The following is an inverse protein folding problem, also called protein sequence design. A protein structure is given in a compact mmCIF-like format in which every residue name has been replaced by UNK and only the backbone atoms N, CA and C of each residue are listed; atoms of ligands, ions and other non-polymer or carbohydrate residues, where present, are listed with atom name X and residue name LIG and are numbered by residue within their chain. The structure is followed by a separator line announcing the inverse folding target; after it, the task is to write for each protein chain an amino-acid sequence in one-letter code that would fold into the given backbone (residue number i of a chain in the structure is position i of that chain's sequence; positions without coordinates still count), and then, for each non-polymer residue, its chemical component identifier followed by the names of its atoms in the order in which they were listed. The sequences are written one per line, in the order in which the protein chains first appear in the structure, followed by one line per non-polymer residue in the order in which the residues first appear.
data_IF_560405617009
#
_entry.id   IF_560405617009
#
_cell.length_a   1.000
_cell.length_b   1.000
_cell.length_c   1.000
_cell.angle_alpha   90.00
_cell.angle_beta   90.00
_cell.angle_gamma   90.00
#
_symmetry.space_group_name_H-M   'P 1'
#
loop_
_entity.id
_entity.type
_entity.pdbx_description
1 polymer ?
#
# COMPACT_ATOMS: atom_id res chain seq x y z
N UNK A 1 29.89 10.26 18.17
CA UNK A 1 29.26 10.13 19.14
C UNK A 1 27.94 11.80 18.79
N UNK A 2 27.12 11.52 18.20
CA UNK A 2 25.48 11.11 18.15
C UNK A 2 25.11 12.34 18.99
N UNK A 3 24.27 13.50 18.62
CA UNK A 3 23.54 14.46 18.54
C UNK A 3 22.50 14.52 17.62
N UNK A 4 21.12 13.86 17.93
CA UNK A 4 19.94 13.25 17.36
C UNK A 4 18.95 14.11 17.40
N UNK A 5 18.49 14.78 15.88
CA UNK A 5 16.94 14.43 15.55
C UNK A 5 15.57 14.91 16.51
N UNK A 6 15.59 16.39 16.52
CA UNK A 6 14.04 17.21 16.74
C UNK A 6 13.48 17.97 15.75
N UNK A 7 12.01 17.76 15.18
CA UNK A 7 11.80 18.14 13.99
C UNK A 7 10.15 17.56 14.51
N UNK A 8 9.46 18.88 14.71
CA UNK A 8 7.78 18.46 14.89
C UNK A 8 6.68 19.29 14.31
N UNK A 9 5.33 18.71 13.81
CA UNK A 9 4.45 19.15 12.75
C UNK A 9 3.15 18.29 12.95
N UNK A 10 1.92 19.30 12.61
CA UNK A 10 0.56 19.32 13.74
C UNK A 10 -0.88 18.95 13.37
N UNK A 11 -1.76 19.24 13.73
CA UNK A 11 -3.31 18.52 14.11
C UNK A 11 -4.52 19.20 13.36
N UNK A 12 -5.58 18.72 13.76
CA UNK A 12 -7.43 18.43 14.04
C UNK A 12 -8.36 17.42 13.37
N UNK A 13 -9.69 16.92 14.04
CA UNK A 13 -9.98 15.60 13.72
C UNK A 13 -11.78 16.21 12.76
N UNK A 14 -11.65 14.71 12.10
CA UNK A 14 -13.17 13.98 11.81
C UNK A 14 -14.53 14.81 10.69
N UNK A 15 -14.63 14.16 9.69
CA UNK A 15 -15.54 14.45 8.89
C UNK A 15 -16.56 12.64 9.72
N UNK A 16 -17.70 12.92 10.24
CA UNK A 16 -18.31 11.98 10.45
C UNK A 16 -19.99 12.50 10.01
N UNK A 17 -20.14 11.39 9.17
CA UNK A 17 -21.42 11.14 8.22
C UNK A 17 -22.31 12.37 8.55
N UNK A 18 -22.34 13.38 7.19
CA UNK A 18 -23.40 13.58 7.05
C UNK A 18 -23.82 15.15 6.92
N UNK A 19 -22.63 16.09 7.79
CA UNK A 19 -23.20 17.59 7.73
C UNK A 19 -21.43 18.46 7.24
N UNK A 20 -21.72 19.38 5.43
CA UNK A 20 -20.61 19.84 5.58
C UNK A 20 -20.82 20.92 6.81
N UNK A 21 -19.80 21.96 7.35
CA UNK A 21 -19.03 22.57 8.12
C UNK A 21 -19.09 22.64 9.65
N UNK A 22 -18.75 21.90 10.27
CA UNK A 22 -18.04 22.06 11.61
C UNK A 22 -16.82 21.23 12.09
N UNK A 23 -15.61 22.40 11.86
CA UNK A 23 -14.50 21.72 12.31
C UNK A 23 -14.54 21.58 13.93
N UNK A 24 -14.73 20.83 14.39
CA UNK A 24 -14.09 20.77 16.11
C UNK A 24 -13.05 20.44 16.36
N UNK A 25 -12.37 21.05 16.89
CA UNK A 25 -10.94 20.95 17.35
C UNK A 25 -10.81 19.88 18.39
N UNK A 26 -10.06 19.12 18.07
CA UNK A 26 -9.52 17.85 18.80
C UNK A 26 -9.20 18.82 20.49
N UNK A 27 -8.95 17.97 21.19
CA UNK A 27 -8.52 17.86 22.68
C UNK A 27 -7.31 18.23 22.58
N UNK A 28 -7.03 19.17 23.49
CA UNK A 28 -5.46 19.29 23.32
C UNK A 28 -4.29 18.38 23.53
N UNK A 29 -4.79 17.50 24.29
CA UNK A 29 -3.73 16.25 24.54
C UNK A 29 -3.64 15.13 23.34
N UNK A 30 -4.96 14.95 22.59
CA UNK A 30 -5.24 14.33 21.11
C UNK A 30 -3.79 15.44 20.17
N UNK A 31 -4.02 16.34 20.31
CA UNK A 31 -3.31 17.62 19.87
C UNK A 31 -1.87 17.32 20.08
N UNK A 32 -1.20 16.76 20.93
CA UNK A 32 -0.21 16.46 21.23
C UNK A 32 0.30 15.44 20.52
N UNK A 33 -0.55 14.26 20.84
CA UNK A 33 -0.43 12.98 20.48
C UNK A 33 -0.23 13.05 18.49
N UNK A 34 -0.88 13.97 18.19
CA UNK A 34 -1.00 13.60 17.04
C UNK A 34 -0.06 14.40 16.40
N UNK A 35 0.89 15.21 16.40
CA UNK A 35 1.29 15.98 16.48
C UNK A 35 3.05 15.04 16.25
N UNK A 36 2.66 14.23 17.41
CA UNK A 36 4.05 13.17 17.56
C UNK A 36 4.12 12.26 16.28
N UNK A 37 2.57 11.68 15.78
CA UNK A 37 2.30 10.92 14.98
C UNK A 37 3.03 11.31 13.38
N UNK A 38 2.60 12.53 12.69
CA UNK A 38 2.84 13.16 12.04
C UNK A 38 3.95 13.47 11.76
N UNK A 39 4.92 13.42 12.61
CA UNK A 39 6.01 13.72 12.70
C UNK A 39 7.12 12.35 12.65
N UNK A 40 6.78 11.29 13.10
CA UNK A 40 7.58 10.16 13.14
C UNK A 40 6.80 9.86 11.53
N UNK A 41 5.73 9.99 11.09
CA UNK A 41 5.04 10.04 9.82
C UNK A 41 6.00 10.54 8.89
N UNK A 42 6.62 12.02 9.22
CA UNK A 42 6.92 13.02 8.10
C UNK A 42 8.62 12.37 7.11
N UNK A 43 8.86 12.11 8.71
CA UNK A 43 10.46 11.46 8.97
C UNK A 43 10.42 9.99 7.94
N UNK A 44 9.39 9.31 8.01
CA UNK A 44 9.58 7.81 7.57
C UNK A 44 9.68 6.56 8.54
N UNK A 45 9.65 7.30 10.26
CA UNK A 45 10.17 6.79 11.02
C UNK A 45 9.17 6.24 11.79
N UNK A 46 8.93 4.35 11.30
CA UNK A 46 8.46 3.44 11.94
C UNK A 46 8.37 3.55 13.34
N UNK A 47 9.93 3.76 13.97
CA UNK A 47 9.90 3.33 15.40
C UNK A 47 9.97 4.09 16.39
N UNK A 48 9.99 5.34 15.53
CA UNK A 48 9.59 6.80 16.44
C UNK A 48 7.85 6.64 16.63
N UNK A 49 6.97 6.13 15.31
CA UNK A 49 5.81 6.23 15.12
C UNK A 49 5.39 5.47 16.32
N UNK A 50 5.73 4.08 16.18
CA UNK A 50 4.99 2.70 16.99
C UNK A 50 5.18 2.86 18.39
N UNK A 51 5.40 3.79 19.32
CA UNK A 51 5.45 4.11 20.75
C UNK A 51 4.17 5.12 20.79
N UNK A 52 4.01 6.14 19.57
CA UNK A 52 3.01 6.85 20.10
C UNK A 52 1.83 7.07 19.19
N UNK A 53 1.58 6.02 18.18
CA UNK A 53 0.05 5.34 17.24
C UNK A 53 -0.91 4.75 17.90
N UNK A 54 -1.37 6.04 17.85
CA UNK A 54 -3.01 5.83 18.15
C UNK A 54 -4.18 5.93 16.95
N UNK A 55 -4.47 4.94 16.89
CA UNK A 55 -5.62 3.96 15.64
C UNK A 55 -6.81 5.23 15.43
N UNK A 56 -7.15 5.52 16.61
CA UNK A 56 -8.04 6.50 16.82
C UNK A 56 -8.00 7.91 15.74
N UNK A 57 -6.39 8.73 16.37
CA UNK A 57 -5.89 9.63 15.79
C UNK A 57 -5.76 9.57 14.31
N UNK A 58 -5.42 8.28 13.38
CA UNK A 58 -5.32 8.42 11.92
C UNK A 58 -5.92 9.01 11.11
N UNK A 59 -7.18 9.87 11.10
CA UNK A 59 -8.14 10.22 10.17
C UNK A 59 -7.64 11.66 10.63
N UNK A 60 -7.12 12.14 11.65
CA UNK A 60 -6.79 13.74 11.58
C UNK A 60 -6.60 14.15 10.18
N UNK A 61 -6.58 15.24 10.17
CA UNK A 61 -5.85 16.23 9.61
C UNK A 61 -4.63 17.58 9.99
N UNK A 62 -3.91 17.84 9.29
CA UNK A 62 -3.05 18.77 9.80
C UNK A 62 -3.81 20.66 9.29
N UNK A 63 -4.00 20.77 10.40
CA UNK A 63 -4.47 22.57 10.37
C UNK A 63 -3.47 23.41 10.61
N UNK A 64 -3.13 24.37 10.26
CA UNK A 64 -2.63 25.65 10.59
C UNK A 64 -2.77 26.22 12.18
N UNK A 65 -3.95 26.60 12.19
CA UNK A 65 -4.80 27.66 13.14
C UNK A 65 -4.47 26.63 14.47
N UNK A 66 -4.68 25.65 14.82
CA UNK A 66 -4.13 24.49 15.92
C UNK A 66 -2.72 24.19 15.89
N UNK A 67 -1.69 24.52 15.08
CA UNK A 67 -0.18 23.81 15.02
C UNK A 67 0.26 25.78 15.72
N UNK A 68 -0.17 26.87 15.47
CA UNK A 68 0.47 27.98 16.16
C UNK A 68 -0.15 27.83 17.36
N UNK A 69 -1.86 27.69 18.15
CA UNK A 69 -2.26 27.52 18.90
C UNK A 69 -1.23 26.61 19.96
N UNK A 70 -0.88 25.19 19.52
CA UNK A 70 0.12 24.55 20.44
C UNK A 70 1.33 25.19 20.33
N UNK A 71 2.01 25.91 19.27
CA UNK A 71 3.57 26.46 19.75
C UNK A 71 3.18 27.43 20.91
N UNK A 72 1.94 28.46 20.54
CA UNK A 72 1.54 29.36 21.49
C UNK A 72 1.46 28.75 23.26
N UNK A 73 0.56 27.70 23.23
CA UNK A 73 0.81 26.96 24.30
C UNK A 73 2.17 26.33 25.15
N UNK A 74 3.08 25.86 24.34
CA UNK A 74 4.12 25.65 24.74
C UNK A 74 5.09 26.46 24.78
N UNK A 75 5.13 27.25 24.09
CA UNK A 75 5.82 28.55 24.45
C UNK A 75 5.74 29.16 25.75
N UNK A 76 4.31 29.16 25.99
CA UNK A 76 3.94 29.84 27.65
C UNK A 76 4.74 28.65 28.72
N UNK A 77 4.29 27.55 28.17
CA UNK A 77 4.75 26.73 29.03
C UNK A 77 6.49 26.35 29.19
N UNK A 78 6.92 26.49 28.05
CA UNK A 78 8.45 26.77 28.28
C UNK A 78 9.03 27.90 28.35
N UNK A 79 8.40 29.09 28.69
CA UNK A 79 8.68 30.38 29.50
C UNK A 79 8.56 30.51 31.11
N UNK A 80 7.76 28.99 31.70
CA UNK A 80 7.77 28.88 33.28
C UNK A 80 9.08 28.40 33.68
N UNK A 81 10.06 27.86 32.64
CA UNK A 81 11.21 26.67 33.31
C UNK A 81 12.34 27.74 33.94
N UNK A 82 12.56 27.60 35.56
CA UNK A 82 13.30 28.27 36.14
C UNK A 82 14.71 28.03 35.71
N UNK A 83 15.38 26.89 34.86
CA UNK A 83 16.63 27.16 34.32
C UNK A 83 16.59 27.60 32.65
N UNK A 84 17.44 28.73 33.03
CA UNK A 84 17.72 29.70 31.55
C UNK A 84 18.20 28.42 30.41
N UNK A 85 19.09 27.83 30.66
CA UNK A 85 19.59 27.11 29.55
C UNK A 85 18.86 26.05 28.90
N UNK A 86 18.09 25.39 29.53
CA UNK A 86 17.36 24.31 29.33
C UNK A 86 16.14 25.01 28.70
N UNK A 87 15.30 26.04 28.82
CA UNK A 87 14.69 27.32 28.21
C UNK A 87 14.80 27.47 27.06
N UNK A 88 16.04 28.30 26.82
CA UNK A 88 16.90 28.32 25.40
C UNK A 88 16.64 27.44 25.18
N UNK A 89 17.63 26.61 24.72
CA UNK A 89 17.59 25.30 24.14
C UNK A 89 16.55 24.54 23.33
N UNK A 90 14.61 24.83 24.85
CA UNK A 90 13.66 24.15 24.13
C UNK A 90 12.82 25.16 23.38
N UNK A 91 13.25 26.58 23.67
CA UNK A 91 12.62 27.91 22.33
C UNK A 91 13.06 27.15 21.25
N UNK A 92 14.99 27.28 21.24
CA UNK A 92 14.99 27.27 20.19
C UNK A 92 14.24 25.54 19.18
N UNK A 93 14.55 24.64 20.04
CA UNK A 93 13.84 23.28 19.37
C UNK A 93 12.46 23.63 18.60
N UNK A 94 11.74 24.40 19.55
CA UNK A 94 10.55 25.19 18.85
C UNK A 94 10.08 25.94 17.82
N UNK A 95 11.47 26.81 17.98
CA UNK A 95 10.99 28.09 16.58
C UNK A 95 11.66 27.13 15.51
N UNK A 96 13.12 26.03 15.23
CA UNK A 96 13.31 25.15 14.13
C UNK A 96 12.38 24.60 13.32
N UNK A 97 11.33 23.93 14.70
CA UNK A 97 10.21 22.91 14.51
C UNK A 97 9.27 24.09 13.64
N UNK A 98 9.25 25.28 14.17
CA UNK A 98 7.99 26.50 13.51
C UNK A 98 8.44 26.51 12.26
N UNK A 99 9.93 26.72 11.79
CA UNK A 99 10.48 26.75 10.22
C UNK A 99 10.34 26.06 9.77
N UNK A 100 10.83 24.60 10.09
CA UNK A 100 10.60 23.27 9.30
C UNK A 100 9.15 23.46 8.89
N UNK A 101 8.08 23.20 9.89
CA UNK A 101 6.67 22.87 9.19
C UNK A 101 6.74 24.25 8.37
N UNK A 102 6.78 25.45 8.16
CA UNK A 102 6.49 26.16 6.81
C UNK A 102 7.06 25.88 6.21
N UNK A 103 8.18 25.44 6.42
CA UNK A 103 9.30 25.21 4.75
C UNK A 103 8.58 24.12 4.02
N UNK A 104 8.25 23.33 5.09
CA UNK A 104 7.68 21.84 4.54
C UNK A 104 6.43 22.34 3.85
N UNK A 105 5.35 23.00 4.01
CA UNK A 105 4.20 23.60 3.46
C UNK A 105 4.52 24.41 2.42
N UNK A 106 5.20 25.23 2.02
CA UNK A 106 5.84 26.03 1.18
C UNK A 106 6.61 25.17 -0.28
N UNK A 107 7.22 24.34 0.21
CA UNK A 107 7.82 23.23 -0.81
C UNK A 107 6.93 22.44 -1.15
N UNK A 108 5.44 21.92 -0.58
CA UNK A 108 4.66 21.21 -1.02
C UNK A 108 4.83 19.68 -0.32
N UNK A 109 6.19 19.68 0.35
CA UNK A 109 6.24 18.33 0.88
C UNK A 109 4.76 17.94 2.01
N UNK A 110 4.30 19.09 2.18
CA UNK A 110 3.65 18.78 3.42
C UNK A 110 2.19 19.92 2.55
N UNK A 111 0.96 19.23 3.20
CA UNK A 111 -0.54 20.22 3.02
C UNK A 111 -1.51 20.77 4.23
N UNK A 112 -1.80 21.42 3.94
CA UNK A 112 -3.05 21.69 5.17
C UNK A 112 -3.66 20.39 4.74
N UNK A 113 -4.56 19.82 5.71
CA UNK A 113 -5.74 19.40 5.65
C UNK A 113 -5.00 17.70 5.49
N UNK A 114 -3.80 17.43 5.25
CA UNK A 114 -3.37 15.95 4.90
C UNK A 114 -3.41 15.07 6.30
N UNK A 115 -3.75 14.12 6.14
CA UNK A 115 -3.31 13.13 7.18
C UNK A 115 -2.43 12.26 7.32
N UNK A 116 -2.03 11.32 8.53
CA UNK A 116 -0.82 10.49 8.31
C UNK A 116 -0.51 9.78 7.04
N UNK A 117 -1.75 9.53 6.07
CA UNK A 117 -1.60 8.25 5.44
C UNK A 117 -1.52 9.80 4.06
N UNK A 118 -1.90 10.56 3.82
CA UNK A 118 -1.33 11.52 2.73
C UNK A 118 -0.24 11.77 3.27
N UNK A 119 0.60 11.84 4.34
CA UNK A 119 2.05 12.00 4.83
C UNK A 119 2.76 11.34 3.92
N UNK A 120 2.59 10.24 4.38
CA UNK A 120 3.18 9.07 3.85
C UNK A 120 3.02 8.83 2.45
N UNK A 121 2.09 9.03 1.73
CA UNK A 121 2.04 8.94 0.43
C UNK A 121 2.95 9.10 -0.22
N UNK A 122 2.64 11.44 0.36
CA UNK A 122 3.34 12.12 -0.61
C UNK A 122 4.63 12.22 -0.23
N UNK A 123 5.18 11.45 0.59
CA UNK A 123 6.45 11.78 0.71
C UNK A 123 7.07 10.09 0.64
N UNK A 124 6.00 9.49 -0.05
CA UNK A 124 7.07 7.76 -0.28
C UNK A 124 7.31 6.87 0.62
N UNK A 125 6.86 7.11 1.87
CA UNK A 125 7.20 6.39 3.30
C UNK A 125 6.01 5.11 3.18
N UNK A 126 6.34 3.85 2.47
CA UNK A 126 5.95 2.95 2.37
C UNK A 126 5.85 1.86 3.30
N UNK A 127 7.58 2.14 4.37
CA UNK A 127 7.35 1.36 5.66
C UNK A 127 6.01 1.75 6.76
N UNK A 128 5.71 3.40 6.97
CA UNK A 128 5.06 4.27 7.54
C UNK A 128 3.55 3.62 7.08
N UNK A 129 3.38 3.32 5.79
CA UNK A 129 1.93 2.90 5.36
C UNK A 129 2.01 1.20 6.00
N UNK A 130 2.87 0.55 5.43
CA UNK A 130 2.94 -0.70 6.14
C UNK A 130 2.93 -0.83 7.55
N UNK A 131 2.95 -0.23 8.47
CA UNK A 131 2.91 0.04 9.33
C UNK A 131 1.04 0.34 10.11
N UNK A 132 0.83 1.54 9.51
CA UNK A 132 -0.50 1.72 9.35
C UNK A 132 -1.25 1.09 9.06
N UNK A 133 -1.25 0.11 8.22
CA UNK A 133 -2.13 -1.16 7.54
C UNK A 133 -2.38 -2.60 8.22
N UNK A 134 -1.12 -2.85 8.54
CA UNK A 134 -1.05 -3.76 9.38
C UNK A 134 -0.77 -4.46 10.85
N UNK A 135 -1.02 -3.60 11.79
CA UNK A 135 -1.28 -3.21 12.90
C UNK A 135 -1.85 -3.33 13.65
N UNK A 136 -2.40 -4.58 14.43
CA UNK A 136 -3.58 -4.84 14.90
C UNK A 136 -3.83 -4.20 16.05
N UNK A 137 -4.79 -3.32 15.89
CA UNK A 137 -5.23 -2.47 17.39
C UNK A 137 -6.15 -3.26 18.40
N UNK A 138 -5.70 -4.20 19.05
CA UNK A 138 -5.90 -4.72 20.13
C UNK A 138 -6.03 -3.54 21.08
N UNK A 139 -7.07 -3.51 21.92
CA UNK A 139 -7.36 -2.85 23.25
C UNK A 139 -7.70 -3.95 24.31
N UNK A 140 -7.03 -4.72 24.35
CA UNK A 140 -7.54 -5.44 25.86
C UNK A 140 -8.04 -4.41 26.83
N UNK A 141 -9.37 -4.82 27.52
CA UNK A 141 -9.92 -4.31 28.44
C UNK A 141 -9.39 -4.29 29.42
N UNK A 142 -8.14 -4.08 29.87
CA UNK A 142 -8.04 -4.24 31.12
C UNK A 142 -9.37 -3.96 32.42
N UNK A 143 -10.02 -5.27 32.13
CA UNK A 143 -10.66 -5.75 33.34
C UNK A 143 -9.75 -6.44 34.49
N UNK A 144 -9.66 -5.74 35.40
CA UNK A 144 -9.08 -6.35 36.66
C UNK A 144 -10.43 -7.59 36.86
N UNK A 145 -9.93 -8.46 36.31
CA UNK A 145 -10.60 -10.06 37.21
C UNK A 145 -10.33 -10.27 38.58
N UNK A 146 -11.39 -9.44 39.41
CA UNK A 146 -11.59 -9.77 40.77
C UNK A 146 -12.19 -11.43 40.56
N UNK A 147 -11.28 -12.34 41.05
CA UNK A 147 -12.06 -13.94 40.99
C UNK A 147 -13.53 -13.73 42.17
N UNK A 148 -14.44 -14.12 41.55
CA UNK A 148 -15.81 -14.48 43.25
C UNK A 148 -16.19 -15.61 42.59
N UNK A 149 -16.43 -16.25 42.92
CA UNK A 149 -17.05 -18.05 42.62
C UNK A 149 -18.86 -17.83 42.30
N UNK A 150 -18.78 -18.96 41.42
CA UNK A 150 -19.89 -19.50 40.87
C UNK A 150 -21.39 -19.35 41.42
N UNK A 151 -21.94 -19.48 40.28
CA UNK A 151 -23.70 -19.28 40.76
C UNK A 151 -24.26 -19.81 39.20
N UNK A 152 -24.87 -20.91 39.13
CA UNK A 152 -25.57 -21.22 37.75
C UNK A 152 -26.79 -20.60 37.86
N UNK A 153 -27.49 -20.38 36.79
CA UNK A 153 -28.66 -20.51 35.53
C UNK A 153 -28.47 -20.47 34.52
N UNK A 154 -29.07 -21.32 33.49
CA UNK A 154 -29.56 -21.35 32.30
C UNK A 154 -30.34 -20.42 31.84
N UNK A 155 -30.84 -19.35 30.93
CA UNK A 155 -32.17 -19.36 30.01
C UNK A 155 -32.01 -18.36 28.67
N UNK A 156 -32.09 -19.19 27.33
CA UNK A 156 -32.07 -18.33 26.45
C UNK A 156 -33.51 -17.66 26.18
N UNK A 157 -32.99 -16.50 25.47
CA UNK A 157 -34.17 -16.12 24.26
C UNK A 157 -33.79 -14.37 24.28
N UNK A 158 -33.85 -14.24 22.68
CA UNK A 158 -33.73 -12.95 22.00
C UNK A 158 -34.07 -11.43 22.85
N UNK A 159 -32.96 -10.63 22.65
CA UNK A 159 -33.57 -9.42 22.62
C UNK A 159 -32.07 -8.31 21.96
N UNK A 160 -32.50 -8.50 20.75
CA UNK A 160 -31.90 -7.35 19.55
C UNK A 160 -31.74 -6.29 20.39
N UNK A 161 -30.83 -5.29 21.37
CA UNK A 161 -30.52 -4.08 21.34
C UNK A 161 -29.13 -3.65 21.46
N UNK A 162 -29.16 -2.95 19.99
CA UNK A 162 -28.27 -2.01 20.31
C UNK A 162 -26.92 -2.13 21.60
N UNK A 163 -26.14 -2.90 21.04
CA UNK A 163 -24.43 -2.67 21.75
C UNK A 163 -23.63 -2.85 20.71
N UNK A 164 -23.29 -2.36 19.73
CA UNK A 164 -23.36 -2.55 17.90
C UNK A 164 -22.31 -1.09 18.04
N UNK A 165 -22.05 0.08 18.59
CA UNK A 165 -21.68 1.68 18.22
C UNK A 165 -20.47 1.86 18.70
N UNK A 166 -20.26 0.89 19.61
CA UNK A 166 -18.84 1.97 20.58
C UNK A 166 -17.60 1.48 20.66
N UNK A 167 -16.97 0.42 19.41
CA UNK A 167 -16.17 -0.11 19.66
C UNK A 167 -14.84 -0.69 18.17
N UNK A 168 -15.79 -0.13 17.68
CA UNK A 168 -14.85 -0.06 15.80
C UNK A 168 -14.17 1.88 15.98
N UNK A 169 -13.01 1.06 15.13
CA UNK A 169 -11.63 2.35 14.48
C UNK A 169 -12.33 2.80 13.46
N UNK A 170 -11.72 4.03 13.37
CA UNK A 170 -12.75 4.65 12.34
C UNK A 170 -12.00 3.99 11.10
N UNK A 171 -12.72 3.82 9.74
CA UNK A 171 -12.14 3.53 8.58
C UNK A 171 -10.71 4.21 8.19
N UNK A 172 -10.36 3.39 7.31
CA UNK A 172 -8.99 4.42 7.06
C UNK A 172 -9.14 5.42 6.05
N UNK A 173 -8.33 6.43 6.37
CA UNK A 173 -8.47 7.58 5.73
C UNK A 173 -8.10 8.02 4.09
N UNK A 174 -8.22 6.51 3.24
CA UNK A 174 -8.22 7.17 2.12
C UNK A 174 -8.81 7.73 1.05
N UNK A 175 -10.45 7.43 1.66
CA UNK A 175 -11.33 8.64 0.85
C UNK A 175 -11.18 9.84 1.74
N UNK A 176 -10.69 10.45 2.71
CA UNK A 176 -10.69 11.76 3.52
C UNK A 176 -10.13 12.49 2.36
N UNK A 177 -10.42 13.72 1.87
CA UNK A 177 -10.19 14.88 1.11
C UNK A 177 -9.26 15.78 2.10
N UNK A 178 -7.76 15.91 1.93
CA UNK A 178 -7.57 17.18 2.26
C UNK A 178 -8.14 18.53 2.18
N UNK A 179 -7.46 19.41 2.56
CA UNK A 179 -8.09 20.88 2.77
C UNK A 179 -7.53 21.37 1.26
N UNK A 180 -6.68 20.71 0.36
CA UNK A 180 -7.17 21.54 -1.43
C UNK A 180 -8.06 20.16 -2.20
N UNK A 181 -8.93 18.89 -1.47
CA UNK A 181 -9.89 19.03 -2.08
C UNK A 181 -9.08 17.05 -2.68
N UNK A 182 -7.60 17.45 -2.63
CA UNK A 182 -7.17 15.73 -2.77
C UNK A 182 -7.04 14.82 -2.17
N UNK A 183 -7.15 13.77 -2.57
CA UNK A 183 -7.28 11.88 -2.31
C UNK A 183 -5.80 11.90 -2.06
N UNK A 184 -5.88 10.71 -0.94
CA UNK A 184 -4.46 9.86 -0.72
C UNK A 184 -4.11 9.45 -2.15
N UNK A 185 -4.54 9.13 -3.29
CA UNK A 185 -4.38 8.31 -4.19
C UNK A 185 -4.03 9.55 -5.46
N UNK A 186 -4.44 10.94 -5.37
CA UNK A 186 -3.97 11.90 -5.93
C UNK A 186 -2.54 12.53 -5.93
N UNK A 187 -2.17 12.72 -4.44
CA UNK A 187 -1.24 12.72 -3.93
C UNK A 187 0.55 11.80 -3.70
N UNK A 188 -0.27 10.57 -4.24
CA UNK A 188 1.12 9.76 -4.48
C UNK A 188 1.92 9.50 -5.68
N UNK A 189 2.05 11.18 -6.06
CA UNK A 189 2.57 11.48 -7.77
C UNK A 189 2.93 10.50 -8.77
N UNK A 190 4.04 10.19 -9.28
CA UNK A 190 4.32 9.38 -9.75
C UNK A 190 5.01 8.11 -9.38
N UNK A 191 4.75 7.72 -8.09
CA UNK A 191 5.40 6.32 -7.39
C UNK A 191 4.50 5.31 -7.17
N UNK A 192 4.54 4.32 -8.46
CA UNK A 192 3.87 3.37 -9.19
C UNK A 192 3.55 2.59 -8.35
N UNK A 193 4.35 2.10 -7.12
CA UNK A 193 3.82 0.98 -5.85
C UNK A 193 3.02 1.47 -5.00
N UNK A 194 3.03 3.15 -4.65
CA UNK A 194 2.00 3.45 -3.85
C UNK A 194 1.00 3.16 -4.79
N UNK A 195 0.56 4.04 -5.63
CA UNK A 195 -0.61 4.38 -6.49
C UNK A 195 -1.09 2.40 -6.62
N UNK A 196 -0.07 1.28 -6.63
CA UNK A 196 -0.97 -0.14 -6.81
C UNK A 196 -1.03 -0.41 -5.29
N UNK A 197 -0.61 0.05 -4.10
CA UNK A 197 -0.89 -0.02 -2.72
C UNK A 197 -2.43 0.54 -2.61
N UNK A 198 -2.34 1.82 -2.77
CA UNK A 198 -3.85 2.80 -2.95
C UNK A 198 -5.02 2.04 -3.46
N UNK A 199 -4.72 1.53 -4.66
CA UNK A 199 -6.04 0.51 -5.30
C UNK A 199 -5.98 -0.56 -4.70
N UNK A 200 -4.99 -1.01 -4.38
CA UNK A 200 -5.52 -2.10 -3.90
C UNK A 200 -6.33 -2.23 -2.65
N UNK A 201 -5.71 -0.81 -1.54
CA UNK A 201 -6.93 -0.85 -0.30
C UNK A 201 -8.34 -0.96 -0.84
N UNK A 202 -8.85 0.00 -2.13
CA UNK A 202 -9.96 0.72 -2.47
C UNK A 202 -10.47 -1.20 -3.03
N UNK A 203 -9.74 -2.00 -3.82
CA UNK A 203 -10.22 -3.31 -4.00
C UNK A 203 -10.85 -4.31 -2.73
N UNK A 204 -9.99 -3.78 -1.16
CA UNK A 204 -10.24 -4.74 0.12
C UNK A 204 -11.55 -3.89 0.25
N UNK A 205 -11.78 -2.28 0.09
CA UNK A 205 -12.70 -1.87 0.36
C UNK A 205 -14.04 -2.12 -0.36
N UNK A 206 -13.77 -2.36 -1.48
CA UNK A 206 -14.87 -3.00 -2.78
C UNK A 206 -15.40 -4.26 -1.90
N UNK A 207 -14.45 -5.03 -1.64
CA UNK A 207 -15.32 -5.92 -1.36
C UNK A 207 -15.90 -6.47 -0.10
N UNK A 208 -15.39 -6.06 1.08
CA UNK A 208 -15.41 -6.06 2.17
C UNK A 208 -16.06 -4.83 3.02
N UNK A 209 -16.04 -3.83 2.36
CA UNK A 209 -16.68 -2.08 2.72
C UNK A 209 -15.62 -1.53 3.57
N UNK A 210 -16.24 -0.02 3.68
CA UNK A 210 -15.01 0.32 4.55
C UNK A 210 -14.22 0.14 5.88
N UNK A 211 -14.99 -0.20 6.94
CA UNK A 211 -15.24 -1.32 7.63
C UNK A 211 -15.33 -2.47 8.16
N UNK A 212 -14.22 -3.58 8.41
CA UNK A 212 -14.03 -4.92 8.27
C UNK A 212 -13.19 -5.93 8.99
N UNK A 213 -13.85 -6.77 9.72
CA UNK A 213 -13.10 -7.32 10.57
C UNK A 213 -11.94 -8.08 10.32
N UNK A 214 -10.65 -8.00 10.80
CA UNK A 214 -9.50 -8.31 10.72
C UNK A 214 -8.66 -7.40 9.98
N UNK A 215 -9.00 -6.02 9.69
CA UNK A 215 -8.62 -5.16 8.47
C UNK A 215 -6.87 -5.64 8.73
N UNK A 216 -6.12 -5.52 10.15
CA UNK A 216 -4.69 -6.00 10.02
C UNK A 216 -4.03 -7.00 8.66
N UNK A 217 -5.36 -8.33 9.12
CA UNK A 217 -4.91 -9.54 8.40
C UNK A 217 -5.02 -9.67 6.94
N UNK A 218 -6.42 -8.71 6.69
CA UNK A 218 -6.76 -8.56 5.04
C UNK A 218 -5.64 -7.95 4.47
N UNK A 219 -5.17 -6.93 5.03
CA UNK A 219 -4.18 -6.00 4.58
C UNK A 219 -2.63 -6.95 4.86
N UNK A 220 -2.10 -7.67 5.48
CA UNK A 220 -1.03 -8.40 5.59
C UNK A 220 -1.11 -9.26 4.64
N UNK A 221 -2.30 -10.18 4.20
CA UNK A 221 -2.85 -10.75 2.69
C UNK A 221 -2.13 -9.99 1.51
N UNK A 222 -2.94 -9.41 1.32
CA UNK A 222 -2.71 -8.46 0.15
C UNK A 222 -1.16 -7.84 0.13
N UNK A 223 -0.18 -7.18 1.29
CA UNK A 223 1.43 -7.91 1.12
C UNK A 223 1.83 -8.56 0.93
N UNK A 224 1.39 -9.93 1.21
CA UNK A 224 1.76 -11.05 0.75
C UNK A 224 2.04 -11.29 -0.37
N UNK A 225 0.75 -11.27 -0.77
CA UNK A 225 0.24 -11.41 -2.47
C UNK A 225 1.56 -10.62 -3.16
N UNK A 226 1.67 -9.05 -3.15
CA UNK A 226 1.92 -7.96 -3.18
C UNK A 226 3.92 -8.86 -3.76
N UNK A 227 4.42 -9.31 -2.69
CA UNK A 227 5.09 -9.59 -2.34
C UNK A 227 5.95 -11.11 -3.37
N UNK A 228 5.10 -11.77 -3.13
CA UNK A 228 4.87 -13.24 -4.01
C UNK A 228 4.34 -13.32 -5.74
N UNK A 229 3.98 -11.96 -6.10
CA UNK A 229 3.27 -12.40 -7.59
C UNK A 229 4.55 -11.88 -8.53
N UNK A 230 5.52 -11.16 -8.02
CA UNK A 230 6.71 -10.81 -9.05
C UNK A 230 7.85 -12.22 -9.10
N UNK A 231 7.24 -13.21 -8.33
CA UNK A 231 8.22 -14.66 -8.15
C UNK A 231 6.91 -15.35 -8.82
N UNK A 232 5.99 -15.51 -7.88
CA UNK A 232 5.08 -16.60 -8.76
C UNK A 232 3.90 -15.60 -9.08
N UNK A 233 3.92 -15.47 -10.25
CA UNK A 233 2.62 -14.55 -10.94
C UNK A 233 1.46 -15.45 -10.80
N UNK A 234 0.85 -15.86 -9.89
CA UNK A 234 -0.45 -16.25 -9.82
C UNK A 234 -1.55 -16.06 -10.74
N UNK A 235 -2.31 -16.81 -11.76
CA UNK A 235 -3.62 -16.56 -12.41
C UNK A 235 -4.59 -17.48 -11.74
N UNK A 236 -6.10 -17.06 -11.52
CA UNK A 236 -7.09 -17.87 -11.49
C UNK A 236 -7.07 -18.52 -10.58
N UNK A 237 -8.65 -18.70 -9.90
CA UNK A 237 -9.35 -19.03 -9.06
C UNK A 237 -9.02 -20.01 -7.92
N UNK A 238 -8.48 -21.02 -8.57
CA UNK A 238 -7.83 -22.50 -7.85
C UNK A 238 -6.10 -22.07 -7.07
N UNK A 239 -5.47 -21.47 -7.82
CA UNK A 239 -4.42 -20.41 -6.79
C UNK A 239 -4.45 -19.60 -6.26
N UNK A 240 -5.64 -18.56 -6.56
CA UNK A 240 -6.08 -17.86 -5.58
C UNK A 240 -6.50 -18.14 -4.19
N UNK A 241 -7.31 -19.30 -4.33
CA UNK A 241 -7.90 -20.07 -3.28
C UNK A 241 -7.05 -20.70 -2.54
N UNK A 242 -5.99 -21.52 -3.30
CA UNK A 242 -4.92 -21.60 -2.61
C UNK A 242 -4.21 -20.87 -1.61
N UNK A 243 -3.63 -20.10 -2.31
CA UNK A 243 -2.89 -18.62 -1.71
C UNK A 243 -3.96 -18.32 -0.26
N UNK A 244 -5.13 -17.84 -0.86
CA UNK A 244 -6.03 -17.59 0.43
C UNK A 244 -5.61 -18.51 1.69
N UNK A 245 -6.16 -19.60 1.39
CA UNK A 245 -5.68 -20.82 2.60
C UNK A 245 -4.76 -20.74 3.36
N UNK A 246 -3.67 -20.54 2.34
CA UNK A 246 -2.07 -20.79 3.21
C UNK A 246 -1.78 -19.27 3.84
N UNK A 247 -2.39 -18.06 3.16
CA UNK A 247 -1.89 -16.45 3.84
C UNK A 247 -2.40 -16.08 4.78
N UNK A 248 -3.80 -16.49 4.77
CA UNK A 248 -4.87 -16.07 5.60
C UNK A 248 -5.35 -16.94 6.78
N UNK A 249 -4.88 -18.45 6.77
CA UNK A 249 -5.00 -19.12 7.42
C UNK A 249 -6.74 -20.12 7.73
N UNK A 250 -7.41 -20.24 6.24
CA UNK A 250 -8.99 -19.89 6.37
C UNK A 250 -9.50 -21.15 5.59
N UNK A 251 -10.45 -21.57 6.14
CA UNK A 251 -11.35 -22.72 5.83
C UNK A 251 -12.39 -22.27 4.61
N UNK A 252 -12.49 -22.96 3.82
CA UNK A 252 -13.15 -22.76 2.12
C UNK A 252 -14.71 -22.57 2.92
N UNK A 253 -15.06 -22.59 4.81
CA UNK A 253 -16.17 -22.26 4.51
C UNK A 253 -16.63 -21.55 5.63
N UNK A 254 -15.41 -20.76 5.63
CA UNK A 254 -15.40 -19.20 6.28
C UNK A 254 -16.04 -18.39 5.42
N UNK A 255 -17.30 -17.45 5.97
CA UNK A 255 -17.62 -16.52 5.49
C UNK A 255 -17.05 -15.59 4.41
N UNK A 256 -15.58 -15.07 4.82
CA UNK A 256 -15.12 -14.48 4.26
C UNK A 256 -13.89 -14.72 3.43
N UNK A 257 -14.32 -15.88 3.03
CA UNK A 257 -13.12 -16.67 1.96
C UNK A 257 -13.46 -16.65 0.47
N UNK A 258 -14.74 -16.45 0.09
CA UNK A 258 -15.04 -15.77 -1.44
C UNK A 258 -14.65 -14.70 -1.43
N UNK A 259 -14.73 -13.47 -0.65
CA UNK A 259 -13.88 -12.46 -0.77
C UNK A 259 -12.59 -12.25 -0.92
N UNK A 260 -12.01 -12.81 0.15
CA UNK A 260 -10.35 -13.02 0.06
C UNK A 260 -9.85 -13.68 -1.09
N UNK A 261 -10.46 -14.46 -1.62
CA UNK A 261 -10.35 -14.99 -3.22
C UNK A 261 -10.75 -14.37 -4.10
N UNK A 262 -11.41 -13.34 -4.33
CA UNK A 262 -12.27 -12.05 -5.01
C UNK A 262 -11.00 -10.94 -5.19
N UNK A 263 -10.43 -10.65 -3.78
CA UNK A 263 -9.34 -9.44 -3.31
C UNK A 263 -8.38 -10.42 -4.36
N UNK A 264 -7.73 -11.72 -3.86
CA UNK A 264 -6.79 -12.03 -4.40
C UNK A 264 -6.93 -11.97 -5.68
N UNK A 265 -7.49 -12.07 -6.41
CA UNK A 265 -8.07 -12.12 -7.71
C UNK A 265 -8.01 -10.85 -8.68
N UNK A 266 -8.49 -9.88 -7.75
CA UNK A 266 -8.19 -8.45 -8.22
C UNK A 266 -7.39 -7.77 -8.09
N UNK A 267 -6.29 -8.02 -7.31
CA UNK A 267 -4.89 -8.06 -6.78
C UNK A 267 -3.73 -8.62 -8.05
N UNK A 268 -4.07 -9.69 -8.74
CA UNK A 268 -3.36 -10.56 -9.58
C UNK A 268 -3.68 -9.98 -10.54
N UNK A 269 -4.95 -9.42 -11.67
CA UNK A 269 -5.29 -9.20 -12.62
C UNK A 269 -4.89 -7.44 -12.59
N UNK A 270 -4.87 -6.62 -11.62
CA UNK A 270 -4.27 -5.28 -11.28
C UNK A 270 -2.81 -5.31 -11.66
N UNK A 271 -2.22 -5.98 -11.06
CA UNK A 271 -0.53 -6.45 -10.86
C UNK A 271 -0.28 -6.78 -12.82
N UNK A 272 -0.91 -7.58 -13.28
CA UNK A 272 -0.90 -8.33 -14.64
C UNK A 272 -0.91 -6.90 -15.24
N UNK A 273 -2.00 -6.34 -15.41
CA UNK A 273 -2.84 -5.14 -16.51
C UNK A 273 -1.17 -3.92 -16.13
N UNK A 274 -0.72 -3.70 -14.58
CA UNK A 274 0.43 -2.90 -14.61
C UNK A 274 1.72 -3.25 -15.20
N UNK A 275 2.02 -4.74 -15.66
CA UNK A 275 3.68 -4.57 -15.75
C UNK A 275 3.01 -5.25 -17.15
N UNK A 276 1.82 -5.25 -17.92
CA UNK A 276 1.54 -5.14 -19.29
C UNK A 276 1.72 -4.13 -20.03
N UNK A 277 1.05 -2.96 -19.08
CA UNK A 277 1.79 -1.54 -19.72
C UNK A 277 3.13 -1.13 -19.84
N UNK A 278 3.79 -1.62 -19.04
CA UNK A 278 4.93 -1.25 -19.06
C UNK A 278 5.86 -1.80 -20.17
N UNK A 279 5.23 -3.31 -20.43
CA UNK A 279 5.73 -4.14 -21.47
C UNK A 279 5.29 -2.98 -22.89
N UNK A 280 4.29 -2.85 -22.77
CA UNK A 280 3.79 -2.11 -23.80
C UNK A 280 4.67 -0.74 -24.34
N UNK A 281 4.86 -0.30 -23.23
CA UNK A 281 5.79 1.09 -23.04
C UNK A 281 7.33 0.60 -24.03
N UNK A 282 7.82 -0.11 -23.19
CA UNK A 282 8.81 -1.04 -24.12
C UNK A 282 8.86 -1.61 -25.70
N UNK A 283 8.02 -2.28 -25.69
CA UNK A 283 7.53 -2.32 -27.25
C UNK A 283 7.82 -1.83 -27.56
N UNK A 284 6.86 -0.09 -27.28
CA UNK A 284 6.76 0.69 -28.43
C UNK A 284 7.81 1.67 -28.56
N UNK A 285 8.55 1.80 -27.31
CA UNK A 285 10.34 2.32 -27.81
C UNK A 285 11.08 1.43 -28.85
N UNK A 286 11.24 0.02 -28.47
CA UNK A 286 11.84 -0.95 -29.30
C UNK A 286 11.21 -1.67 -30.60
N UNK A 287 10.12 -0.93 -31.19
CA UNK A 287 9.46 -1.16 -32.69
C UNK A 287 10.33 0.23 -32.89
N UNK A 288 10.17 1.53 -32.44
CA UNK A 288 10.56 2.82 -32.69
C UNK A 288 11.75 2.86 -32.98
N UNK A 289 12.86 1.72 -32.44
CA UNK A 289 14.34 1.48 -32.84
C UNK A 289 14.67 0.97 -34.25
N UNK A 290 13.24 0.15 -34.17
CA UNK A 290 13.38 -0.57 -35.42
C UNK A 290 12.66 -0.45 -36.77
N UNK A 291 12.60 1.04 -36.85
CA UNK A 291 12.13 1.71 -37.80
C UNK A 291 10.63 1.26 -37.67
N UNK A 292 9.86 0.74 -37.32
CA UNK A 292 8.39 0.67 -37.01
C UNK A 292 7.89 -0.84 -37.62
N UNK A 293 9.03 -1.68 -38.27
CA UNK A 293 9.06 -3.09 -38.61
C UNK A 293 8.65 -4.22 -37.17
N UNK A 294 7.76 -4.77 -37.34
CA UNK A 294 7.51 -5.77 -36.21
C UNK A 294 8.33 -6.79 -36.50
N UNK A 295 8.73 -7.10 -38.18
CA UNK A 295 9.47 -8.50 -38.48
C UNK A 295 10.95 -8.38 -37.91
N UNK A 296 11.27 -7.50 -38.08
CA UNK A 296 12.62 -6.76 -37.73
C UNK A 296 12.89 -6.22 -36.15
N UNK A 297 12.12 -6.43 -35.11
CA UNK A 297 12.12 -5.85 -34.20
C UNK A 297 12.01 -7.53 -33.63
N UNK A 298 11.15 -8.73 -34.12
CA UNK A 298 10.78 -10.08 -33.66
C UNK A 298 12.41 -10.75 -33.74
N UNK A 299 13.01 -10.51 -34.98
CA UNK A 299 14.65 -10.96 -35.40
C UNK A 299 15.42 -10.23 -34.61
N UNK A 300 15.25 -8.86 -34.35
CA UNK A 300 16.72 -8.66 -33.30
C UNK A 300 16.34 -8.74 -31.69
N UNK A 301 15.04 -9.20 -31.44
CA UNK A 301 14.95 -9.94 -30.16
C UNK A 301 14.86 -11.27 -30.14
N UNK A 302 15.23 -11.84 -31.16
CA UNK A 302 15.89 -13.23 -30.86
C UNK A 302 16.91 -13.50 -30.90
N UNK A 303 17.61 -12.38 -32.08
CA UNK A 303 19.29 -12.73 -32.15
C UNK A 303 20.19 -11.87 -31.96
N UNK A 304 19.67 -10.60 -31.21
CA UNK A 304 20.08 -9.18 -30.79
C UNK A 304 20.19 -9.05 -29.42
N UNK A 305 18.70 -9.91 -28.68
CA UNK A 305 18.95 -9.69 -26.94
C UNK A 305 19.52 -10.54 -26.23
N UNK A 306 20.52 -10.35 -25.42
CA UNK A 306 21.08 -11.25 -24.69
C UNK A 306 19.95 -11.53 -23.77
N UNK A 307 20.06 -12.79 -23.23
CA UNK A 307 19.84 -13.72 -21.93
C UNK A 307 19.57 -12.10 -20.28
N UNK A 308 20.97 -11.68 -20.46
CA UNK A 308 21.17 -10.49 -19.56
C UNK A 308 20.56 -9.53 -19.74
N UNK A 309 20.13 -9.15 -20.83
CA UNK A 309 19.16 -7.57 -21.29
C UNK A 309 17.78 -7.93 -21.25
N UNK A 310 17.72 -9.47 -21.32
CA UNK A 310 16.25 -9.20 -21.52
C UNK A 310 15.97 -9.75 -19.78
N UNK A 311 16.45 -10.10 -18.86
CA UNK A 311 16.19 -10.11 -17.47
C UNK A 311 16.03 -8.95 -16.57
N UNK A 312 17.39 -8.51 -17.38
CA UNK A 312 17.50 -6.27 -16.93
C UNK A 312 16.16 -6.02 -17.10
N UNK A 313 15.82 -5.92 -18.00
CA UNK A 313 14.20 -5.34 -18.89
C UNK A 313 13.17 -5.49 -17.58
N UNK A 314 13.13 -6.71 -17.60
CA UNK A 314 11.75 -7.51 -16.66
C UNK A 314 11.87 -7.50 -15.81
N UNK A 315 13.60 -7.04 -14.86
CA UNK A 315 13.85 -6.61 -13.69
C UNK A 315 13.51 -5.07 -13.19
N UNK A 316 13.63 -4.66 -13.74
CA UNK A 316 13.11 -2.55 -14.28
C UNK A 316 11.71 -2.72 -14.46
N UNK A 317 10.89 -3.33 -14.66
CA UNK A 317 9.45 -3.56 -15.12
C UNK A 317 9.17 -3.90 -13.35
N UNK A 318 9.32 -4.79 -12.96
CA UNK A 318 9.10 -5.03 -11.57
C UNK A 318 9.77 -4.39 -10.52
N UNK A 319 10.50 -4.18 -10.59
CA UNK A 319 10.68 -3.42 -9.73
C UNK A 319 10.14 -1.55 -9.52
N UNK A 320 9.82 -1.32 -10.35
CA UNK A 320 9.10 -0.25 -10.35
C UNK A 320 7.63 -0.40 -10.14
N UNK A 321 7.05 -1.39 -9.99
CA UNK A 321 5.69 -1.81 -9.17
C UNK A 321 6.04 -2.74 -7.46
N UNK A 322 7.35 -3.10 -7.96
CA UNK A 322 7.40 -4.37 -6.20
C UNK A 322 8.70 -3.70 -6.21
N UNK A 323 8.96 -2.39 -5.49
CA UNK A 323 10.25 -2.05 -4.65
C UNK A 323 10.97 -3.38 -4.04
N UNK A 324 11.00 -3.96 -3.45
CA UNK A 324 11.41 -5.35 -2.67
C UNK A 324 11.54 -6.58 -3.56
N UNK A 325 11.35 -6.80 -5.11
CA UNK A 325 11.49 -7.39 -5.91
C UNK A 325 13.60 -7.33 -5.90
N UNK A 326 14.24 -8.72 -5.93
CA UNK A 326 15.72 -8.55 -5.67
C UNK A 326 15.77 -9.45 -7.34
N UNK A 327 16.26 -9.24 -8.61
CA UNK A 327 15.83 -9.97 -9.49
C UNK A 327 17.68 -10.83 -9.94
N UNK A 328 17.98 -10.84 -8.59
CA UNK A 328 18.83 -12.24 -8.53
C UNK A 328 18.65 -12.88 -6.86
N UNK A 329 18.05 -14.21 -7.37
CA UNK A 329 18.18 -15.58 -6.56
C UNK A 329 18.92 -15.63 -5.28
N UNK A 330 18.60 -16.45 -4.55
CA UNK A 330 19.80 -17.66 -4.00
C UNK A 330 20.60 -18.37 -4.81
N UNK A 331 21.73 -18.62 -4.66
CA UNK A 331 22.81 -19.39 -5.52
C UNK A 331 22.09 -20.55 -6.14
N UNK A 332 21.34 -21.41 -5.66
CA UNK A 332 20.95 -22.65 -5.97
C UNK A 332 19.76 -23.14 -6.87
N UNK A 333 19.11 -22.25 -7.30
CA UNK A 333 17.69 -22.13 -8.28
C UNK A 333 17.86 -21.24 -9.10
N UNK A 334 19.25 -20.67 -9.33
CA UNK A 334 19.32 -19.34 -10.38
C UNK A 334 18.76 -19.48 -11.75
N UNK A 335 19.55 -20.46 -12.05
CA UNK A 335 19.30 -21.00 -13.36
C UNK A 335 17.55 -21.00 -13.96
N UNK A 336 17.48 -21.79 -13.54
CA UNK A 336 15.63 -22.40 -13.67
C UNK A 336 14.94 -21.12 -13.76
N UNK A 337 14.61 -20.21 -12.45
CA UNK A 337 14.04 -19.22 -12.68
C UNK A 337 14.34 -18.41 -13.48
N UNK A 338 15.68 -17.89 -14.00
CA UNK A 338 16.35 -16.65 -14.91
C UNK A 338 15.61 -17.41 -16.54
N UNK A 339 15.98 -18.89 -16.58
CA UNK A 339 15.25 -19.15 -17.73
C UNK A 339 13.73 -18.81 -17.97
N UNK A 340 13.35 -19.40 -16.97
CA UNK A 340 11.83 -19.44 -16.69
C UNK A 340 11.14 -17.91 -17.39
N UNK A 341 11.58 -16.85 -16.50
CA UNK A 341 11.71 -15.26 -16.53
C UNK A 341 11.85 -14.68 -18.16
N UNK A 342 13.41 -15.29 -18.63
CA UNK A 342 13.27 -15.05 -20.08
C UNK A 342 12.29 -15.61 -20.93
N UNK A 343 12.55 -17.15 -20.87
CA UNK A 343 11.04 -17.38 -21.56
C UNK A 343 9.75 -16.55 -21.78
N UNK A 344 9.06 -16.12 -20.47
CA UNK A 344 8.11 -15.71 -19.93
C UNK A 344 8.69 -13.89 -20.76
N UNK A 345 9.37 -13.85 -20.49
CA UNK A 345 9.77 -12.17 -21.59
C UNK A 345 9.72 -12.31 -23.06
N UNK A 346 10.26 -13.54 -23.55
CA UNK A 346 10.27 -13.51 -25.09
C UNK A 346 8.58 -13.61 -25.23
N UNK A 347 8.29 -14.26 -24.59
CA UNK A 347 6.28 -14.39 -25.31
C UNK A 347 5.30 -13.24 -24.54
N UNK A 348 5.86 -12.57 -23.70
CA UNK A 348 4.68 -11.11 -23.42
C UNK A 348 5.91 -9.99 -24.42
N UNK A 349 6.70 -10.20 -24.79
CA UNK A 349 7.24 -9.05 -25.29
C UNK A 349 6.70 -9.45 -26.87
N UNK A 350 6.40 -10.45 -27.48
CA UNK A 350 6.08 -11.46 -28.77
C UNK A 350 4.78 -10.12 -28.57
N UNK A 351 4.15 -10.24 -27.92
CA UNK A 351 2.71 -10.00 -28.11
C UNK A 351 2.28 -8.40 -27.15
N UNK A 352 3.48 -7.82 -26.77
CA UNK A 352 3.49 -6.19 -26.25
C UNK A 352 3.81 -5.67 -27.66
N UNK A 353 4.37 -6.56 -28.43
CA UNK A 353 4.89 -5.79 -29.64
C UNK A 353 3.88 -5.95 -30.39
N UNK A 354 3.03 -7.03 -30.73
CA UNK A 354 1.60 -7.02 -31.50
C UNK A 354 0.88 -5.82 -31.06
N UNK A 355 0.76 -5.46 -29.69
CA UNK A 355 -0.09 -4.54 -29.29
C UNK A 355 0.02 -3.16 -29.47
N UNK A 356 1.51 -2.74 -29.87
CA UNK A 356 2.30 -1.95 -30.05
C UNK A 356 1.98 -1.05 -31.45
N UNK A 357 2.39 -2.24 -31.89
CA UNK A 357 2.23 -2.30 -33.83
C UNK A 357 0.49 -1.99 -33.75
N UNK A 358 -0.71 -2.37 -33.20
CA UNK A 358 -1.75 -2.16 -33.46
C UNK A 358 -2.59 -0.94 -32.81
N UNK A 359 -1.40 -0.20 -31.70
CA UNK A 359 -1.80 0.70 -31.45
C UNK A 359 -0.89 2.01 -32.02
N UNK A 360 -0.18 1.82 -33.05
CA UNK A 360 0.68 2.51 -33.90
C UNK A 360 0.08 2.58 -35.51
N UNK A 361 -0.56 1.72 -35.70
CA UNK A 361 -1.24 1.52 -36.74
C UNK A 361 -2.79 2.14 -36.69
N UNK A 362 -3.64 2.32 -35.69
CA UNK A 362 -5.07 2.18 -35.06
C UNK A 362 -5.26 3.28 -34.07
N UNK A 363 -4.24 3.66 -33.23
CA UNK A 363 -4.05 4.69 -32.69
C UNK A 363 -4.00 6.32 -33.31
N UNK A 364 -4.51 6.31 -34.48
CA UNK A 364 -3.99 7.54 -35.28
C UNK A 364 -5.46 8.41 -35.65
N UNK A 365 -6.88 7.43 -35.66
CA UNK A 365 -7.97 8.39 -35.31
C UNK A 365 -8.79 9.12 -34.77
N UNK A 366 -8.17 8.73 -33.44
CA UNK A 366 -9.53 9.57 -32.23
C UNK A 366 -9.29 11.35 -32.84
N UNK A 367 -10.51 11.73 -33.50
CA UNK A 367 -10.60 13.02 -34.21
C UNK A 367 -10.32 14.11 -32.81
N UNK A 368 -9.61 15.08 -33.09
CA UNK A 368 -9.87 16.30 -32.41
C UNK A 368 -8.00 16.89 -31.92
N UNK A 369 -7.72 17.86 -33.19
CA UNK A 369 -6.19 18.42 -33.51
C UNK A 369 -5.83 18.73 -31.94
N UNK A 370 -4.21 19.08 -31.60
CA UNK A 370 -3.49 19.70 -31.04
C UNK A 370 -2.52 19.12 -31.59
N UNK A 371 -1.05 19.68 -31.90
CA UNK A 371 0.40 19.32 -31.66
C UNK A 371 1.00 19.48 -30.80
N UNK A 372 0.82 18.64 -29.82
CA UNK A 372 1.41 18.34 -28.54
C UNK A 372 1.73 17.01 -28.41
N UNK A 373 3.27 16.24 -27.98
CA UNK A 373 3.48 14.86 -28.29
C UNK A 373 1.81 13.96 -27.78
N UNK A 374 1.28 13.80 -29.14
CA UNK A 374 0.33 12.25 -28.80
C UNK A 374 1.04 11.10 -27.86
N UNK A 375 -0.25 11.35 -26.82
CA UNK A 375 -0.09 10.55 -25.45
C UNK A 375 -0.67 9.45 -26.34
N UNK A 376 0.25 8.03 -26.55
CA UNK A 376 -0.57 7.10 -26.61
C UNK A 376 -1.80 6.61 -25.90
N UNK A 377 -2.75 6.48 -25.75
CA UNK A 377 -3.66 5.44 -24.49
C UNK A 377 -2.99 4.66 -24.53
N UNK A 378 -3.13 3.66 -23.34
CA UNK A 378 -2.53 2.22 -23.26
C UNK A 378 -3.91 1.67 -23.35
N UNK A 379 -3.69 0.62 -23.60
CA UNK A 379 -5.23 -0.49 -23.45
C UNK A 379 -5.65 -0.57 -22.01
N UNK A 380 -7.15 -0.68 -21.56
CA UNK A 380 -7.47 -0.93 -20.33
C UNK A 380 -7.57 -2.74 -19.70
N UNK A 381 -7.94 -2.64 -18.72
CA UNK A 381 -7.78 -3.78 -18.16
C UNK A 381 -8.56 -5.15 -19.41
N UNK A 382 -10.01 -4.78 -19.89
CA UNK A 382 -10.29 -5.47 -20.45
C UNK A 382 -9.75 -5.38 -22.41
N UNK A 383 -9.77 -4.57 -22.85
CA UNK A 383 -8.80 -4.77 -24.00
C UNK A 383 -7.63 -5.39 -23.85
N UNK A 384 -6.77 -5.48 -22.67
CA UNK A 384 -5.44 -6.76 -22.60
C UNK A 384 -6.17 -7.98 -22.18
N UNK A 385 -6.78 -8.07 -21.77
CA UNK A 385 -7.11 -9.44 -21.42
C UNK A 385 -7.76 -10.51 -22.89
N UNK A 386 -7.91 -9.65 -23.71
CA UNK A 386 -7.77 -10.13 -25.53
C UNK A 386 -6.73 -10.41 -25.53
N UNK A 387 -5.68 -9.87 -25.67
CA UNK A 387 -4.33 -9.57 -26.32
C UNK A 387 -3.74 -10.92 -25.16
N UNK A 388 -3.62 -10.74 -24.54
CA UNK A 388 -2.66 -11.58 -23.18
C UNK A 388 -3.07 -12.50 -23.08
N UNK A 389 -4.30 -13.54 -22.99
CA UNK A 389 -4.67 -14.51 -22.14
C UNK A 389 -3.63 -15.60 -22.76
N UNK A 390 -3.43 -16.15 -23.61
CA UNK A 390 -2.12 -16.97 -23.82
C UNK A 390 -0.72 -16.82 -23.16
N UNK A 391 -0.23 -15.12 -22.94
CA UNK A 391 1.10 -15.33 -22.50
C UNK A 391 1.19 -15.66 -20.89
N UNK A 392 0.06 -15.28 -20.40
CA UNK A 392 0.10 -15.49 -18.89
C UNK A 392 -0.69 -16.94 -18.65
N UNK A 393 -0.41 -17.34 -19.75
CA UNK A 393 0.00 -19.14 -19.56
C UNK A 393 0.76 -19.76 -19.20
N UNK A 394 2.16 -18.93 -20.21
CA UNK A 394 3.28 -19.43 -19.98
C UNK A 394 4.02 -18.24 -18.51
N UNK A 395 2.89 -17.64 -17.38
CA UNK A 395 3.69 -16.70 -16.89
C UNK A 395 4.41 -17.73 -15.66
N UNK A 396 5.37 -17.06 -14.88
CA UNK A 396 6.36 -17.70 -14.06
C UNK A 396 5.37 -18.27 -13.00
N UNK A 397 5.27 -19.91 -12.98
CA UNK A 397 4.81 -20.50 -11.86
C UNK A 397 5.44 -21.84 -10.95
N UNK A 398 5.10 -22.03 -10.43
CA UNK A 398 6.05 -22.63 -9.42
C UNK A 398 5.76 -24.14 -10.22
N UNK A 399 6.41 -25.52 -9.78
CA UNK A 399 5.97 -27.10 -10.50
C UNK A 399 5.01 -27.18 -10.22
N UNK A 400 3.70 -27.75 -10.69
CA UNK A 400 2.52 -28.50 -10.23
C UNK A 400 3.01 -29.39 -9.18
N UNK A 401 3.60 -30.11 -9.00
CA UNK A 401 4.25 -31.07 -8.00
C UNK A 401 4.50 -29.77 -6.58
N UNK A 402 5.18 -29.03 -7.02
CA UNK A 402 5.64 -28.28 -5.78
C UNK A 402 4.59 -27.51 -5.51
N UNK A 403 3.38 -27.18 -6.09
CA UNK A 403 2.20 -26.21 -5.48
C UNK A 403 1.26 -27.06 -4.43
N UNK A 404 1.03 -28.44 -4.57
CA UNK A 404 1.26 -29.28 -3.40
C UNK A 404 1.80 -29.37 -2.49
N UNK A 405 3.00 -29.83 -2.31
CA UNK A 405 3.82 -29.60 -1.47
C UNK A 405 3.96 -28.26 -0.73
N UNK A 406 4.03 -27.07 -1.16
CA UNK A 406 4.12 -25.79 -1.09
C UNK A 406 3.06 -25.68 0.02
N UNK A 407 1.90 -25.87 -0.69
CA UNK A 407 0.51 -25.65 0.45
C UNK A 407 0.43 -26.96 1.55
N UNK A 408 1.22 -27.86 1.24
CA UNK A 408 1.32 -29.01 3.06
C UNK A 408 2.47 -28.21 3.66
N UNK A 409 3.60 -27.88 2.94
CA UNK A 409 4.55 -27.39 3.70
C UNK A 409 4.13 -26.35 4.32
N UNK A 410 3.26 -25.21 4.29
CA UNK A 410 3.14 -24.39 4.19
C UNK A 410 1.78 -24.20 5.71
N UNK A 411 1.03 -25.32 5.40
CA UNK A 411 -0.07 -25.50 6.81
C UNK A 411 1.04 -26.37 7.73
N UNK A 412 2.13 -26.91 7.34
CA UNK A 412 3.19 -27.67 8.45
C UNK A 412 3.85 -26.38 8.88
N UNK A 413 4.17 -25.03 8.12
CA UNK A 413 4.33 -23.70 9.12
C UNK A 413 3.60 -23.35 9.64
N UNK A 414 2.67 -23.13 9.50
CA UNK A 414 0.96 -22.75 10.08
C UNK A 414 0.82 -23.45 11.23
N UNK A 415 1.44 -24.76 11.55
CA UNK A 415 1.43 -25.29 12.71
C UNK A 415 2.41 -25.10 13.45
N UNK A 416 3.53 -24.67 13.08
CA UNK A 416 5.02 -24.93 13.82
C UNK A 416 4.84 -23.02 13.94
N UNK A 417 4.52 -22.06 13.31
CA UNK A 417 4.34 -20.80 13.51
C UNK A 417 3.32 -20.22 14.78
N UNK A 418 2.79 -21.28 15.15
CA UNK A 418 1.91 -21.26 16.28
C UNK A 418 2.36 -20.12 16.89
N UNK A 419 2.05 -18.86 17.12
CA UNK A 419 2.09 -17.64 17.21
C UNK A 419 2.65 -17.15 18.54
N UNK A 420 3.95 -17.72 18.98
CA UNK A 420 4.37 -17.48 20.28
C UNK A 420 4.56 -16.26 20.86
N UNK A 421 4.60 -15.58 19.39
CA UNK A 421 4.99 -14.12 19.23
C UNK A 421 3.57 -12.93 19.62
N UNK A 422 2.50 -13.42 19.39
CA UNK A 422 1.29 -12.91 19.49
C UNK A 422 0.61 -12.98 20.83
N UNK A 423 1.11 -13.67 21.89
CA UNK A 423 0.69 -13.82 22.78
C UNK A 423 1.54 -13.82 24.10
N UNK A 424 2.46 -12.34 23.61
CA UNK A 424 3.20 -12.28 24.67
C UNK A 424 3.24 -10.13 24.93
#
# INVERSE_FOLDING_TARGET
MSCSQNVAICLFVRNSHGNMGQTLSAPPHEAVQFRQMVLATYRGDVEALRPVFRPELRGLQISRATYLDLCMQEQTQLETLTDSLEREERLNELQDEKMEFFSAVEQGKLALGDTLFHIAVRLGHSGVLDFMLMTEYEKPPRIAATSGPAGSAVSAATVSRNVGAANQLPPLPTNTPNFKGELARDVAGGNCSLQLLLATIDEVQEVFGSSYRGEAKVHRLVRSLRRLWPLWMFEGQQEAAALVRVLFDVRTSDPAFAGLVRVAMAVAERFRVAISRDGIRLAMAFLAECGGDIHQARQSLTKGWTVERKAQELTIIFRRWFPLYKGKGRRKDREEEEEARVVFFDAAMTTWLQIAQDLRLFGGNSKGGSSNARLVELPDAAGLKRYDSQVWQRRISPPPSSIGDLCVHINSLEEYLRLPHLSA
#
